data_IF_646003334137
#
_entry.id   IF_646003334137
#
_cell.length_a   1.000
_cell.length_b   1.000
_cell.length_c   1.000
_cell.angle_alpha   90.00
_cell.angle_beta   90.00
_cell.angle_gamma   90.00
#
_symmetry.space_group_name_H-M   'P 1'
#
loop_
_entity.id
_entity.type
_entity.pdbx_description
1 polymer ?
#
# COMPACT_ATOMS: atom_id res chain seq x y z
N UNK A 1 -19.04 12.32 4.29
CA UNK A 1 -17.86 12.95 3.88
C UNK A 1 -16.88 13.91 5.15
N UNK A 2 -16.09 12.93 5.09
CA UNK A 2 -15.04 13.35 5.83
C UNK A 2 -14.54 14.82 5.56
N UNK A 3 -13.90 15.69 6.56
CA UNK A 3 -12.94 16.12 6.45
C UNK A 3 -11.45 16.05 6.57
N UNK A 4 -10.88 15.92 5.40
CA UNK A 4 -9.36 16.12 5.64
C UNK A 4 -8.96 17.23 5.31
N UNK A 5 -8.06 17.47 6.25
CA UNK A 5 -6.67 18.44 6.63
C UNK A 5 -5.50 18.43 7.17
N UNK A 6 -4.82 18.89 6.61
CA UNK A 6 -3.32 19.24 7.33
C UNK A 6 -2.78 19.55 8.55
N UNK A 7 -1.97 19.04 9.74
CA UNK A 7 -2.13 19.71 10.90
C UNK A 7 -0.43 19.62 11.06
N UNK A 8 -0.08 20.50 12.15
CA UNK A 8 1.50 21.10 12.57
C UNK A 8 1.32 19.87 14.07
N UNK A 9 2.29 18.99 14.24
CA UNK A 9 2.55 18.78 15.38
C UNK A 9 3.35 20.01 16.13
N UNK A 10 3.03 20.19 17.25
CA UNK A 10 3.40 21.08 17.92
C UNK A 10 3.81 20.44 19.48
N UNK A 11 3.39 19.42 19.99
CA UNK A 11 4.06 18.87 20.95
C UNK A 11 3.62 17.09 20.78
N UNK A 12 4.69 16.08 21.97
CA UNK A 12 4.36 14.80 21.81
C UNK A 12 4.88 14.37 23.07
N UNK A 13 4.42 13.65 23.79
CA UNK A 13 4.91 13.09 25.00
C UNK A 13 4.89 11.07 24.76
N UNK A 14 4.80 11.14 23.95
CA UNK A 14 4.52 9.25 24.14
C UNK A 14 3.38 8.39 23.73
N UNK A 15 2.50 9.25 24.70
CA UNK A 15 1.00 8.93 24.58
C UNK A 15 -0.02 9.96 23.96
N UNK A 16 0.60 11.20 24.14
CA UNK A 16 -0.05 12.54 23.62
C UNK A 16 0.21 12.98 22.62
N UNK A 17 -0.24 13.78 21.43
CA UNK A 17 0.22 14.19 20.11
C UNK A 17 -0.55 15.53 20.55
N UNK A 18 -0.12 16.98 20.24
CA UNK A 18 -1.22 18.07 20.04
C UNK A 18 -0.44 18.37 18.71
N UNK A 19 -1.69 18.90 17.92
CA UNK A 19 -1.50 18.83 16.56
C UNK A 19 -2.64 20.66 16.51
N UNK A 20 -1.67 21.14 15.71
CA UNK A 20 -3.17 22.36 15.14
C UNK A 20 -2.92 22.20 13.61
N UNK A 21 -4.52 22.15 13.02
CA UNK A 21 -5.13 21.76 12.02
C UNK A 21 -4.26 23.77 11.23
N UNK A 22 -4.20 23.36 10.04
CA UNK A 22 -3.89 24.35 9.00
C UNK A 22 -4.80 25.20 8.60
N UNK A 23 -5.98 24.40 8.38
CA UNK A 23 -7.24 25.19 7.70
C UNK A 23 -7.96 24.89 9.19
N UNK A 24 -8.68 26.09 9.44
CA UNK A 24 -10.00 26.42 10.04
C UNK A 24 -10.33 25.46 10.58
N UNK A 25 -11.41 23.95 11.19
CA UNK A 25 -12.06 23.42 11.19
C UNK A 25 -13.74 23.74 11.37
N UNK A 26 -14.16 23.00 10.42
CA UNK A 26 -15.74 24.27 10.50
C UNK A 26 -16.55 23.92 11.51
N UNK A 27 -17.35 25.05 11.99
CA UNK A 27 -18.15 25.20 13.47
C UNK A 27 -19.21 23.72 13.74
N UNK A 28 -19.36 23.33 12.43
CA UNK A 28 -20.96 22.17 12.32
C UNK A 28 -19.86 20.90 12.38
N UNK A 29 -18.66 20.33 12.16
CA UNK A 29 -17.73 19.52 12.71
C UNK A 29 -17.73 19.66 13.77
N UNK A 30 -17.27 20.35 14.69
CA UNK A 30 -17.10 20.68 16.06
C UNK A 30 -18.58 20.44 16.87
N UNK A 31 -19.71 20.69 16.27
CA UNK A 31 -21.07 20.17 16.83
C UNK A 31 -21.41 18.29 16.83
N UNK A 32 -20.98 18.47 15.84
CA UNK A 32 -21.22 16.54 15.44
C UNK A 32 -20.21 15.59 16.63
N UNK A 33 -19.72 16.55 17.99
CA UNK A 33 -19.24 15.64 18.66
C UNK A 33 -17.98 14.42 18.53
N UNK A 34 -17.39 15.31 17.57
CA UNK A 34 -16.43 14.03 16.96
C UNK A 34 -15.32 13.85 17.77
N UNK A 35 -14.96 12.19 18.68
CA UNK A 35 -14.28 12.01 19.68
C UNK A 35 -12.97 11.33 18.61
N UNK A 36 -13.33 10.69 17.63
CA UNK A 36 -12.41 10.18 16.80
C UNK A 36 -11.81 10.77 15.65
N UNK A 37 -10.45 10.93 15.13
CA UNK A 37 -9.89 11.28 13.99
C UNK A 37 -9.10 10.10 13.46
N UNK A 38 -9.15 10.06 12.31
CA UNK A 38 -7.05 9.44 11.68
C UNK A 38 -6.34 9.99 11.55
N UNK A 39 -5.13 9.86 12.11
CA UNK A 39 -3.81 10.21 11.75
C UNK A 39 -2.97 9.77 10.86
N UNK A 40 -2.70 10.39 9.85
CA UNK A 40 -1.23 9.97 9.04
C UNK A 40 -0.32 11.05 9.50
N UNK A 41 0.60 9.96 9.42
CA UNK A 41 1.90 11.12 9.94
C UNK A 41 3.13 11.01 8.82
N UNK A 42 2.77 11.70 7.80
CA UNK A 42 4.14 12.10 6.95
C UNK A 42 5.23 12.71 7.30
N UNK A 43 6.28 12.45 6.77
CA UNK A 43 7.18 13.13 7.62
C UNK A 43 8.13 13.61 6.94
N UNK A 44 7.59 14.71 5.77
CA UNK A 44 7.94 16.16 5.30
C UNK A 44 8.84 15.39 4.10
N UNK A 45 9.21 14.34 4.15
CA UNK A 45 10.69 13.86 2.50
C UNK A 45 9.76 13.84 1.50
N UNK A 46 10.48 14.51 0.54
CA UNK A 46 9.98 14.21 -0.72
C UNK A 46 10.15 12.41 -1.25
N UNK A 47 9.22 12.42 -2.24
CA UNK A 47 9.20 11.61 -2.97
C UNK A 47 10.61 11.10 -3.37
N UNK A 48 11.07 9.84 -2.90
CA UNK A 48 12.74 9.55 -3.46
C UNK A 48 12.93 9.17 -5.11
N UNK A 49 13.96 9.90 -5.58
CA UNK A 49 14.29 8.72 -6.95
C UNK A 49 13.85 7.40 -7.40
N UNK A 50 14.05 6.28 -6.07
CA UNK A 50 13.74 5.19 -6.48
C UNK A 50 12.82 4.29 -6.01
N UNK A 51 11.62 5.47 -5.11
CA UNK A 51 10.26 5.50 -5.30
C UNK A 51 9.50 5.72 -6.58
N UNK A 52 10.15 7.00 -7.53
CA UNK A 52 9.81 7.21 -8.73
C UNK A 52 9.88 6.53 -9.81
N UNK A 53 10.91 5.74 -9.51
CA UNK A 53 11.40 4.45 -10.63
C UNK A 53 10.21 3.09 -10.59
N UNK A 54 10.33 2.83 -9.24
CA UNK A 54 9.32 1.84 -9.19
C UNK A 54 7.81 2.20 -9.56
N UNK A 55 7.36 3.56 -9.43
CA UNK A 55 5.55 3.99 -9.57
C UNK A 55 5.76 3.85 -11.16
N UNK A 56 7.00 4.45 -11.92
CA UNK A 56 7.18 4.06 -13.27
C UNK A 56 7.04 2.74 -13.93
N UNK A 57 8.11 2.12 -13.05
CA UNK A 57 8.19 0.99 -13.70
C UNK A 57 7.35 -0.02 -13.92
N UNK A 58 6.07 0.12 -12.48
CA UNK A 58 4.64 -0.57 -12.72
C UNK A 58 3.48 -0.26 -13.92
N UNK A 59 3.55 1.55 -13.82
CA UNK A 59 2.74 2.06 -14.50
C UNK A 59 3.73 1.37 -15.78
N UNK A 60 4.37 1.19 -16.30
CA UNK A 60 5.28 0.88 -17.72
C UNK A 60 4.41 -0.49 -18.14
N UNK A 61 4.97 -1.86 -16.81
CA UNK A 61 4.48 -3.21 -17.12
C UNK A 61 2.77 -2.86 -17.38
N UNK A 62 2.32 -2.28 -16.51
CA UNK A 62 0.37 -1.59 -16.84
C UNK A 62 -0.20 -1.43 -17.92
N UNK A 63 0.66 -0.50 -18.41
CA UNK A 63 0.70 -0.10 -20.33
C UNK A 63 1.37 -1.18 -20.80
N UNK A 64 2.08 -1.69 -21.01
CA UNK A 64 2.18 -2.94 -21.95
C UNK A 64 1.24 -3.74 -22.00
N UNK A 65 0.71 -4.41 -20.80
CA UNK A 65 -0.30 -5.52 -20.87
C UNK A 65 -1.95 -4.81 -21.29
N UNK A 66 -2.45 -3.53 -21.25
CA UNK A 66 -3.31 -2.90 -21.15
C UNK A 66 -3.75 -2.53 -22.50
N UNK A 67 -2.04 -2.20 -23.48
CA UNK A 67 -2.27 -1.40 -24.48
C UNK A 67 -2.22 0.43 -24.61
N UNK A 68 -2.57 0.40 -23.20
CA UNK A 68 -3.26 2.41 -22.97
C UNK A 68 -1.27 3.52 -22.84
N UNK A 69 -1.62 4.30 -23.45
CA UNK A 69 -0.31 5.09 -22.97
C UNK A 69 -0.17 5.84 -21.44
N UNK A 70 1.40 5.49 -21.05
CA UNK A 70 1.49 5.55 -19.90
C UNK A 70 1.46 7.00 -18.87
N UNK A 71 0.99 7.92 -19.85
CA UNK A 71 0.83 9.22 -18.98
C UNK A 71 -0.35 9.48 -18.85
N UNK A 72 -1.14 8.62 -19.59
CA UNK A 72 -2.43 8.69 -19.42
C UNK A 72 -3.13 7.64 -18.02
N UNK A 73 -2.32 6.78 -18.58
CA UNK A 73 -2.31 5.89 -17.13
C UNK A 73 -1.94 6.53 -15.83
N UNK A 74 -0.78 7.30 -15.55
CA UNK A 74 -0.39 7.71 -14.49
C UNK A 74 -1.41 8.56 -14.08
N UNK A 75 -1.60 9.80 -14.86
CA UNK A 75 -3.19 10.36 -14.55
C UNK A 75 -4.32 9.89 -13.72
N UNK A 76 -4.59 9.16 -14.50
CA UNK A 76 -5.88 8.45 -14.15
C UNK A 76 -5.44 7.25 -12.51
N UNK A 77 -4.58 6.57 -12.71
CA UNK A 77 -4.08 5.84 -11.01
C UNK A 77 -3.33 7.53 -10.28
N UNK A 78 -2.94 8.38 -10.45
CA UNK A 78 -3.16 9.81 -9.28
C UNK A 78 -4.00 10.11 -8.93
N UNK A 79 -5.01 10.09 -10.29
CA UNK A 79 -6.46 11.22 -9.76
C UNK A 79 -7.05 9.82 -9.04
N UNK A 80 -7.65 8.62 -9.27
CA UNK A 80 -7.95 7.84 -8.56
C UNK A 80 -7.96 7.52 -7.22
N UNK A 81 -6.12 7.14 -7.16
CA UNK A 81 -5.95 7.27 -5.77
C UNK A 81 -5.93 8.22 -4.85
N UNK A 82 -5.88 9.64 -5.19
CA UNK A 82 -6.28 10.85 -4.20
C UNK A 82 -8.10 10.96 -3.93
N UNK A 83 -8.70 10.40 -5.02
CA UNK A 83 -10.54 10.04 -4.72
C UNK A 83 -10.40 9.41 -3.39
N UNK A 84 -9.96 8.36 -3.60
CA UNK A 84 -10.12 7.06 -2.74
C UNK A 84 -9.44 7.13 -1.05
N UNK A 85 -8.25 7.97 -1.24
CA UNK A 85 -8.00 8.49 0.03
C UNK A 85 -8.12 10.04 0.24
N UNK A 86 -9.23 10.90 0.00
CA UNK A 86 -9.41 12.18 0.04
C UNK A 86 -8.34 12.91 0.13
N UNK A 87 -7.07 12.84 -0.78
CA UNK A 87 -5.87 13.32 -0.95
C UNK A 87 -5.89 14.28 -2.31
N UNK A 88 -5.19 15.54 -1.87
CA UNK A 88 -5.15 16.55 -3.21
C UNK A 88 -3.95 16.08 -4.17
N UNK A 89 -4.26 16.49 -5.26
CA UNK A 89 -3.34 15.62 -6.41
C UNK A 89 -2.06 16.06 -6.11
N UNK A 90 -1.50 15.21 -6.41
CA UNK A 90 0.64 15.30 -6.19
C UNK A 90 1.12 15.34 -7.83
N UNK A 91 2.03 15.20 -7.56
CA UNK A 91 3.03 15.07 -8.69
C UNK A 91 4.15 14.57 -8.23
N UNK A 92 4.69 13.64 -9.29
CA UNK A 92 6.17 12.89 -8.83
C UNK A 92 7.09 13.41 -9.91
N UNK A 93 6.62 14.58 -9.87
CA UNK A 93 7.88 15.34 -10.94
C UNK A 93 8.76 16.17 -9.22
N UNK A 94 10.09 16.25 -9.28
CA UNK A 94 10.37 17.08 -8.24
C UNK A 94 10.70 18.58 -8.69
N UNK A 95 10.56 19.02 -9.85
CA UNK A 95 10.49 20.65 -10.22
C UNK A 95 8.65 20.94 -9.89
N UNK A 96 8.04 20.28 -9.35
CA UNK A 96 6.81 20.99 -9.11
C UNK A 96 6.45 20.81 -7.53
N UNK A 97 6.01 21.90 -7.57
CA UNK A 97 5.41 22.48 -5.50
C UNK A 97 4.53 21.55 -4.50
N UNK A 98 3.77 20.43 -5.39
CA UNK A 98 2.77 19.28 -4.77
C UNK A 98 3.73 18.21 -5.53
N UNK A 99 5.02 17.93 -4.71
CA UNK A 99 5.41 16.63 -5.31
C UNK A 99 4.78 15.43 -3.99
N UNK A 100 4.78 14.73 -4.19
CA UNK A 100 4.38 13.33 -3.03
C UNK A 100 5.47 13.60 -2.38
N UNK A 101 5.28 13.11 -0.70
CA UNK A 101 5.59 12.91 0.29
C UNK A 101 6.13 11.56 0.24
N UNK A 102 7.38 11.12 0.80
CA UNK A 102 7.49 9.36 0.61
C UNK A 102 6.65 8.63 0.96
N UNK A 103 5.27 9.08 2.04
CA UNK A 103 4.60 8.04 2.61
C UNK A 103 3.28 8.06 1.36
N UNK A 104 3.23 9.19 0.70
CA UNK A 104 2.39 9.37 -0.24
C UNK A 104 3.00 8.25 -1.66
N UNK A 105 4.44 8.44 -1.71
CA UNK A 105 4.67 7.57 -2.48
C UNK A 105 4.48 6.26 -2.40
N UNK A 106 4.94 5.51 -1.23
CA UNK A 106 5.00 4.19 -0.46
C UNK A 106 3.43 3.50 -1.14
N UNK A 107 2.21 4.62 -0.34
CA UNK A 107 1.18 4.09 -0.17
C UNK A 107 0.41 3.65 -1.61
N UNK A 108 0.86 4.78 -2.65
CA UNK A 108 0.97 4.68 -4.35
C UNK A 108 1.37 3.84 -5.23
N UNK A 109 2.29 3.08 -4.68
CA UNK A 109 2.96 2.00 -5.00
C UNK A 109 2.55 1.04 -4.38
N UNK A 110 1.75 0.91 -3.54
CA UNK A 110 1.22 -0.13 -2.88
C UNK A 110 0.03 -0.53 -3.40
N UNK A 111 -0.92 0.67 -3.73
CA UNK A 111 -2.06 0.52 -4.84
C UNK A 111 -2.20 0.53 -5.90
N UNK A 112 -0.81 0.42 -6.73
CA UNK A 112 -0.10 -0.08 -8.10
C UNK A 112 -0.06 -1.50 -8.31
N UNK A 113 0.23 -2.01 -6.90
CA UNK A 113 0.26 -3.82 -6.85
C UNK A 113 -0.53 -4.08 -6.55
N UNK A 114 -1.46 -3.19 -6.13
CA UNK A 114 -2.66 -4.25 -5.51
C UNK A 114 -3.52 -4.49 -6.99
N UNK A 115 -3.65 -3.19 -7.84
CA UNK A 115 -3.94 -3.12 -9.06
C UNK A 115 -3.30 -4.59 -10.39
N UNK A 116 -2.00 -4.83 -10.06
CA UNK A 116 -1.75 -6.02 -10.58
C UNK A 116 -1.37 -7.20 -10.52
N UNK A 117 -1.92 -7.43 -9.15
CA UNK A 117 -2.20 -8.44 -8.72
C UNK A 117 -3.48 -9.07 -8.77
N UNK A 118 -4.82 -7.61 -8.49
CA UNK A 118 -6.40 -8.20 -9.35
C UNK A 118 -6.67 -8.23 -10.61
N UNK A 119 -5.61 -7.98 -10.93
CA UNK A 119 -6.45 -7.70 -12.61
C UNK A 119 -4.76 -8.93 -13.87
N UNK A 120 -3.97 -9.29 -12.43
CA UNK A 120 -2.91 -10.46 -13.30
C UNK A 120 -2.19 -9.51 -13.83
N UNK A 121 -1.46 -8.78 -13.90
CA UNK A 121 -0.95 -7.73 -14.79
C UNK A 121 0.77 -8.09 -14.88
N UNK A 122 1.32 -8.74 -15.98
CA UNK A 122 2.07 -9.56 -16.25
C UNK A 122 3.41 -8.19 -15.86
N UNK A 123 4.48 -8.70 -15.00
CA UNK A 123 5.38 -7.49 -14.32
C UNK A 123 6.72 -8.35 -14.73
N UNK A 124 7.42 -7.29 -16.22
CA UNK A 124 9.13 -7.78 -15.81
C UNK A 124 9.83 -8.35 -14.59
N UNK A 125 9.57 -8.08 -13.58
CA UNK A 125 10.50 -8.30 -12.15
C UNK A 125 9.04 -8.56 -11.54
N UNK A 126 9.52 -9.32 -10.32
CA UNK A 126 8.56 -9.46 -9.40
C UNK A 126 8.47 -8.23 -8.11
N UNK A 127 6.78 -8.29 -8.13
CA UNK A 127 6.29 -7.08 -7.59
C UNK A 127 6.82 -6.83 -5.81
N UNK A 128 7.45 -7.91 -5.30
CA UNK A 128 8.54 -8.06 -4.27
C UNK A 128 9.69 -7.19 -4.00
N UNK A 129 9.97 -7.06 -5.64
CA UNK A 129 11.56 -5.99 -5.61
C UNK A 129 10.42 -4.25 -5.82
N UNK A 130 9.65 -3.98 -6.15
CA UNK A 130 8.78 -2.67 -6.35
C UNK A 130 8.45 -2.25 -5.10
N UNK A 131 7.78 -3.13 -3.68
CA UNK A 131 7.10 -2.88 -2.68
C UNK A 131 8.17 -2.01 -1.96
N UNK A 132 7.25 -1.25 -1.16
CA UNK A 132 7.91 -0.29 0.30
C UNK A 132 7.17 -1.08 1.53
N UNK A 133 6.20 -1.71 1.32
CA UNK A 133 5.44 -2.04 2.49
C UNK A 133 5.31 -3.43 2.84
N UNK A 134 6.88 -4.24 3.68
CA UNK A 134 6.20 -5.79 2.87
C UNK A 134 5.58 -6.35 3.97
N UNK A 135 4.89 -5.68 4.70
CA UNK A 135 3.34 -6.55 5.29
C UNK A 135 2.39 -6.57 4.79
N UNK A 136 1.95 -5.42 4.01
CA UNK A 136 0.83 -4.97 3.53
C UNK A 136 0.86 -6.09 2.07
N UNK A 137 2.39 -5.66 1.31
CA UNK A 137 2.56 -6.54 0.30
C UNK A 137 1.89 -8.58 0.66
N UNK A 138 2.43 -8.56 1.87
CA UNK A 138 2.31 -10.04 2.00
C UNK A 138 0.85 -10.81 2.25
N UNK A 139 0.46 -9.50 2.47
CA UNK A 139 -1.26 -9.73 2.98
C UNK A 139 -1.93 -9.62 1.77
N UNK A 140 -1.26 -8.92 0.48
CA UNK A 140 -1.89 -9.07 -0.73
C UNK A 140 -1.78 -10.25 -1.15
N UNK A 141 -0.45 -10.74 -1.31
CA UNK A 141 -0.55 -12.29 -1.29
C UNK A 141 -0.84 -13.03 -1.04
N UNK A 142 -1.42 -13.41 -0.28
CA UNK A 142 -2.03 -14.06 0.72
C UNK A 142 -3.72 -14.04 -0.15
N UNK A 143 -4.05 -12.38 -0.29
CA UNK A 143 -5.53 -12.14 -0.40
C UNK A 143 -5.77 -13.04 -1.75
N UNK A 144 -4.96 -12.86 -2.88
CA UNK A 144 -5.03 -13.15 -4.30
C UNK A 144 -4.17 -14.45 -4.66
N UNK A 145 -3.74 -15.14 -3.88
CA UNK A 145 -3.29 -16.12 -4.07
C UNK A 145 -1.96 -16.49 -4.49
N UNK A 146 -1.16 -15.50 -4.39
CA UNK A 146 0.35 -15.25 -5.37
C UNK A 146 1.49 -15.46 -4.59
N UNK A 147 2.43 -16.10 -5.08
CA UNK A 147 3.72 -16.50 -4.90
C UNK A 147 4.24 -14.73 -3.89
N UNK A 148 4.83 -15.00 -2.93
CA UNK A 148 5.38 -13.84 -2.30
C UNK A 148 6.61 -13.01 -3.04
N UNK A 149 7.74 -14.74 -3.44
CA UNK A 149 8.81 -14.39 -4.12
C UNK A 149 8.55 -14.17 -5.91
N UNK A 150 7.87 -15.07 -6.41
CA UNK A 150 7.85 -14.72 -7.73
C UNK A 150 6.44 -14.72 -8.14
N UNK A 151 5.38 -14.12 -7.32
CA UNK A 151 3.79 -14.33 -8.01
C UNK A 151 3.10 -15.04 -9.01
N UNK A 152 3.76 -16.00 -9.04
CA UNK A 152 2.76 -16.86 -9.76
C UNK A 152 1.95 -17.59 -8.69
N UNK A 153 0.98 -18.38 -9.01
CA UNK A 153 0.15 -18.86 -8.50
C UNK A 153 0.60 -19.64 -7.07
N UNK A 154 -0.31 -19.84 -6.38
CA UNK A 154 0.50 -19.94 -4.85
C UNK A 154 -0.56 -20.80 -3.82
N UNK A 155 -0.18 -21.50 -2.65
CA UNK A 155 -1.01 -21.94 -2.04
C UNK A 155 -0.20 -21.47 -0.46
N UNK A 156 -1.72 -21.34 0.35
CA UNK A 156 -0.84 -20.70 1.94
C UNK A 156 0.04 -21.64 2.81
N UNK A 157 0.87 -21.20 2.71
CA UNK A 157 1.53 -22.10 3.82
C UNK A 157 1.89 -21.21 4.99
N UNK A 158 1.68 -22.47 6.35
CA UNK A 158 1.99 -22.12 7.67
C UNK A 158 3.03 -22.53 8.11
N UNK A 159 3.94 -21.04 8.36
CA UNK A 159 4.82 -20.56 9.12
C UNK A 159 5.20 -21.91 10.41
N UNK A 160 3.99 -21.43 10.93
CA UNK A 160 4.26 -22.27 12.19
C UNK A 160 3.67 -23.70 12.13
N UNK A 161 4.31 -24.42 12.69
CA UNK A 161 4.41 -26.07 12.82
C UNK A 161 2.97 -26.15 12.98
N UNK A 162 2.27 -26.83 12.40
CA UNK A 162 1.15 -27.65 12.42
C UNK A 162 1.40 -28.97 13.33
N UNK A 163 1.47 -29.29 14.61
CA UNK A 163 1.89 -30.21 15.31
C UNK A 163 1.49 -31.50 14.36
N UNK A 164 2.54 -32.95 14.59
CA UNK A 164 2.68 -33.99 13.70
C UNK A 164 1.33 -34.64 14.48
N UNK A 165 -0.02 -35.10 14.14
CA UNK A 165 -1.02 -36.10 14.10
C UNK A 165 -2.54 -35.10 14.68
N UNK A 166 -2.48 -33.94 14.19
CA UNK A 166 -4.00 -33.53 14.47
C UNK A 166 -4.44 -33.23 12.96
N UNK A 167 -5.56 -33.49 13.47
CA UNK A 167 -6.51 -33.71 12.16
C UNK A 167 -6.62 -32.05 10.95
N UNK A 168 -6.17 -31.67 10.28
CA UNK A 168 -5.81 -30.81 9.39
C UNK A 168 -7.65 -29.98 9.35
N UNK A 169 -8.38 -30.76 9.15
CA UNK A 169 -9.53 -30.07 9.06
C UNK A 169 -10.47 -29.43 10.64
N UNK A 170 -9.75 -29.90 11.91
CA UNK A 170 -9.89 -29.33 13.04
C UNK A 170 -9.01 -27.84 13.34
N UNK A 171 -8.56 -27.74 12.43
CA UNK A 171 -7.08 -26.78 13.24
C UNK A 171 -7.81 -25.27 13.12
N UNK A 172 -7.45 -24.52 13.77
CA UNK A 172 -8.21 -22.89 14.66
C UNK A 172 -6.35 -22.30 13.79
N UNK A 173 -7.04 -21.74 12.40
CA UNK A 173 -6.01 -20.89 11.58
C UNK A 173 -5.62 -19.54 12.30
N UNK A 174 -6.72 -19.29 13.34
CA UNK A 174 -6.83 -17.81 13.52
C UNK A 174 -5.52 -17.46 14.63
N UNK A 175 -4.65 -16.51 14.33
CA UNK A 175 -3.25 -16.03 14.90
C UNK A 175 -2.11 -16.91 14.82
N UNK A 176 -2.26 -17.82 13.35
CA UNK A 176 -1.18 -18.15 12.73
C UNK A 176 -0.62 -17.45 12.09
N UNK A 177 1.16 -17.81 11.55
CA UNK A 177 1.80 -16.97 10.78
C UNK A 177 1.62 -17.85 9.54
N UNK A 178 1.06 -16.75 8.59
CA UNK A 178 1.20 -17.99 6.95
C UNK A 178 1.98 -16.75 6.04
N UNK A 179 2.25 -17.43 4.80
CA UNK A 179 2.85 -16.89 3.77
C UNK A 179 2.19 -17.45 2.05
N UNK A 180 1.87 -16.59 1.22
CA UNK A 180 1.63 -17.41 0.25
C UNK A 180 2.95 -17.77 -0.75
N UNK A 181 3.04 -19.30 -1.07
CA UNK A 181 4.37 -19.96 -1.55
C UNK A 181 3.81 -20.66 -2.72
N UNK A 182 4.10 -20.40 -3.80
CA UNK A 182 3.87 -21.78 -4.90
C UNK A 182 5.03 -22.83 -4.77
N UNK A 183 4.28 -24.39 -5.36
CA UNK A 183 5.54 -25.08 -5.15
C UNK A 183 6.34 -25.31 -5.10
N UNK A 184 7.24 -24.72 -6.08
CA UNK A 184 8.65 -24.45 -6.20
C UNK A 184 8.95 -24.00 -4.45
N UNK A 185 8.76 -22.50 -4.52
CA UNK A 185 9.32 -21.99 -2.82
C UNK A 185 8.74 -22.59 -1.86
N UNK A 186 7.85 -23.42 -2.34
CA UNK A 186 7.36 -24.04 -0.79
C UNK A 186 8.25 -25.32 -0.26
N UNK A 187 8.47 -25.94 -1.37
CA UNK A 187 9.41 -27.03 -1.20
C UNK A 187 11.00 -26.21 -0.96
N UNK A 188 11.22 -25.40 -1.25
CA UNK A 188 12.17 -24.59 -0.81
C UNK A 188 12.55 -24.08 0.56
N UNK A 189 11.51 -23.76 0.73
CA UNK A 189 11.14 -23.51 2.86
C UNK A 189 10.97 -24.69 3.82
N UNK A 190 11.11 -25.98 2.96
CA UNK A 190 11.30 -27.11 4.02
C UNK A 190 12.31 -27.96 4.21
#
# INVERSE_FOLDING_TARGET
MGLVTTAKVVGYDGCNMVVIPQQSISRELLQKNVDTVELRLCDGRECSADQRAKIFALIRDISEWSGHDREDLRRYFTQNFCEDNDLDYFSLSPRKPNIADMTTARDFITYLIEFCFRWNVPTLKPLLDKTEDIFKYLYLCLENRKCAICNAKADIHHVDAVGIGRDRNTIIHVGMRAIALCREHHTEAH
#
